data_IF_937101948363
#
_entry.id   IF_937101948363
#
_cell.length_a   1.000
_cell.length_b   1.000
_cell.length_c   1.000
_cell.angle_alpha   90.00
_cell.angle_beta   90.00
_cell.angle_gamma   90.00
#
_symmetry.space_group_name_H-M   'P 1'
#
loop_
_entity.id
_entity.type
_entity.pdbx_description
1 polymer ?
#
# COMPACT_ATOMS: atom_id res chain seq x y z
N UNK A 1 0.14 -3.51 16.89
CA UNK A 1 0.88 -2.12 17.07
C UNK A 1 1.57 -1.68 18.72
N UNK A 2 2.78 -0.81 18.75
CA UNK A 2 2.89 -0.75 19.79
C UNK A 2 2.28 0.82 20.12
N UNK A 3 2.19 1.24 21.76
CA UNK A 3 1.38 2.25 21.48
C UNK A 3 2.01 2.74 22.45
N UNK A 4 3.00 4.11 21.99
CA UNK A 4 3.68 5.03 22.71
C UNK A 4 3.41 5.87 24.01
N UNK A 5 2.07 6.18 23.61
CA UNK A 5 1.26 6.79 24.65
C UNK A 5 0.67 6.13 25.72
N UNK A 6 1.03 4.78 25.90
CA UNK A 6 0.99 3.85 26.73
C UNK A 6 2.02 3.92 28.23
N UNK A 7 1.48 5.02 29.15
CA UNK A 7 2.20 5.30 30.52
C UNK A 7 2.66 3.67 30.87
N UNK A 8 2.29 2.39 30.93
CA UNK A 8 3.01 1.43 31.40
C UNK A 8 3.85 0.46 30.74
N UNK A 9 4.26 1.40 29.30
CA UNK A 9 5.21 0.95 28.48
C UNK A 9 6.04 1.72 28.72
N UNK A 10 7.64 1.33 28.57
CA UNK A 10 8.78 1.90 28.46
C UNK A 10 9.29 2.59 27.51
N UNK A 11 8.66 3.53 27.20
CA UNK A 11 8.72 4.52 26.68
C UNK A 11 9.58 4.28 24.74
N UNK A 12 8.42 3.57 24.12
CA UNK A 12 8.78 2.92 22.99
C UNK A 12 9.47 4.22 21.76
N UNK A 13 9.20 5.46 21.92
CA UNK A 13 9.77 6.49 21.50
C UNK A 13 10.83 6.77 21.31
N UNK A 14 11.84 6.89 22.91
CA UNK A 14 13.19 6.59 22.80
C UNK A 14 14.05 5.74 22.54
N UNK A 15 13.44 4.35 22.14
CA UNK A 15 14.43 3.22 21.55
C UNK A 15 14.82 3.91 20.10
N UNK A 16 16.23 3.26 20.21
CA UNK A 16 17.00 2.72 19.30
C UNK A 16 16.04 2.39 17.77
N UNK A 17 16.59 2.56 16.11
CA UNK A 17 15.78 1.92 15.44
C UNK A 17 16.13 0.86 15.10
N UNK A 18 17.16 0.26 15.79
CA UNK A 18 17.69 -1.18 15.62
C UNK A 18 16.77 -2.38 16.57
N UNK A 19 16.39 -1.44 17.56
CA UNK A 19 15.44 -2.31 18.68
C UNK A 19 14.65 -2.19 18.61
N UNK A 20 13.44 -1.46 17.77
CA UNK A 20 12.68 -1.25 17.33
C UNK A 20 12.54 -2.49 15.74
N UNK A 21 13.79 -2.33 15.10
CA UNK A 21 13.78 -3.35 13.95
C UNK A 21 13.67 -4.89 14.55
N UNK A 22 14.51 -5.06 15.40
CA UNK A 22 14.88 -6.49 15.66
C UNK A 22 13.27 -7.00 16.73
N UNK A 23 12.58 -6.05 17.49
CA UNK A 23 11.19 -6.59 18.22
C UNK A 23 10.14 -6.91 17.11
N UNK A 24 10.51 -5.53 15.87
CA UNK A 24 9.70 -6.15 14.44
C UNK A 24 9.73 -7.33 13.91
N UNK A 25 11.21 -8.12 13.86
CA UNK A 25 11.41 -9.05 13.63
C UNK A 25 10.83 -10.63 13.83
N UNK A 26 11.15 -9.97 15.56
CA UNK A 26 10.58 -11.40 16.38
C UNK A 26 9.34 -11.43 16.40
N UNK A 27 8.29 -10.62 17.02
CA UNK A 27 6.97 -10.49 16.75
C UNK A 27 6.29 -10.55 15.49
N UNK A 28 6.91 -10.56 14.20
CA UNK A 28 6.61 -11.01 12.97
C UNK A 28 6.36 -12.31 12.60
N UNK A 29 6.96 -12.86 13.54
CA UNK A 29 7.74 -14.54 13.07
C UNK A 29 5.93 -15.16 13.62
N UNK A 30 5.40 -15.79 12.32
CA UNK A 30 4.29 -16.59 12.11
C UNK A 30 3.75 -17.64 13.09
N UNK A 31 5.30 -18.63 13.55
CA UNK A 31 5.04 -19.80 14.04
C UNK A 31 5.56 -20.06 15.83
N UNK A 32 6.30 -18.25 16.02
CA UNK A 32 7.21 -18.46 17.67
C UNK A 32 6.77 -17.07 17.68
N UNK A 33 6.32 -15.85 17.02
CA UNK A 33 5.99 -14.61 17.85
C UNK A 33 3.89 -14.59 17.63
N UNK A 34 3.86 -13.27 17.34
CA UNK A 34 2.32 -13.05 16.99
C UNK A 34 1.96 -13.13 15.56
N UNK A 35 3.10 -12.93 14.57
CA UNK A 35 2.81 -13.19 13.09
C UNK A 35 2.00 -12.42 12.49
N UNK A 36 3.41 -11.21 11.91
CA UNK A 36 2.31 -10.52 10.89
C UNK A 36 3.27 -9.88 9.66
N UNK A 37 2.98 -8.63 9.11
CA UNK A 37 3.83 -8.43 7.71
C UNK A 37 4.91 -7.51 8.47
N UNK A 38 4.51 -6.66 9.75
CA UNK A 38 5.21 -5.86 10.42
C UNK A 38 5.27 -5.57 11.43
N UNK A 39 5.49 -4.30 11.89
CA UNK A 39 5.18 -3.61 13.40
C UNK A 39 4.79 -1.79 13.14
N UNK A 40 3.95 -1.59 13.67
CA UNK A 40 4.00 -0.23 13.71
C UNK A 40 4.01 0.71 15.68
N UNK A 41 4.89 1.24 15.41
CA UNK A 41 4.89 2.21 16.67
C UNK A 41 4.03 3.62 16.52
N UNK A 42 2.97 3.61 17.54
CA UNK A 42 2.30 4.94 17.15
C UNK A 42 3.41 5.51 18.37
N UNK A 43 3.53 6.97 18.17
CA UNK A 43 4.49 7.67 19.34
C UNK A 43 3.60 9.31 19.24
N UNK A 44 3.93 10.13 20.49
CA UNK A 44 3.69 11.20 20.34
C UNK A 44 4.39 12.40 19.38
N UNK A 45 3.86 12.72 18.75
CA UNK A 45 4.05 14.37 18.12
C UNK A 45 3.87 15.30 18.21
N UNK A 46 4.75 16.75 18.17
CA UNK A 46 4.78 17.70 18.07
C UNK A 46 4.06 18.66 17.04
N UNK A 47 4.07 17.91 15.53
CA UNK A 47 3.38 18.19 14.45
C UNK A 47 2.28 17.86 13.99
N UNK A 48 1.54 16.61 14.53
CA UNK A 48 0.91 15.70 14.01
C UNK A 48 -0.08 15.28 15.43
N UNK A 49 -1.10 15.02 15.19
CA UNK A 49 -2.05 13.80 16.70
C UNK A 49 -1.04 12.95 16.94
N UNK A 50 -0.19 12.15 16.17
CA UNK A 50 0.32 11.26 16.60
C UNK A 50 1.61 10.87 15.45
N UNK A 51 2.79 9.69 15.48
CA UNK A 51 3.62 9.98 14.63
C UNK A 51 3.61 8.50 14.29
N UNK A 52 3.48 7.97 13.46
CA UNK A 52 3.36 6.77 12.84
C UNK A 52 4.90 6.07 12.22
N UNK A 53 6.06 4.97 13.15
CA UNK A 53 7.03 4.19 12.96
C UNK A 53 6.30 3.14 12.62
N UNK A 54 6.91 2.53 11.21
CA UNK A 54 6.48 1.21 10.74
C UNK A 54 7.80 0.82 10.52
N UNK A 55 7.78 -0.68 10.76
CA UNK A 55 8.96 -1.87 10.80
C UNK A 55 8.61 -3.05 10.04
N UNK A 56 8.92 -3.20 8.67
CA UNK A 56 8.87 -4.36 7.91
C UNK A 56 8.97 -5.85 9.14
N UNK A 57 8.65 -7.21 8.62
CA UNK A 57 8.74 -8.24 9.03
C UNK A 57 10.46 -8.64 9.22
N UNK A 58 11.27 -8.26 7.74
CA UNK A 58 12.54 -8.32 8.27
C UNK A 58 13.47 -7.14 9.26
N UNK A 59 12.92 -6.51 9.59
CA UNK A 59 13.45 -5.43 10.72
C UNK A 59 13.22 -4.45 9.68
N UNK A 60 13.66 -4.39 8.43
CA UNK A 60 13.75 -2.77 7.73
C UNK A 60 12.63 -1.48 8.09
N UNK A 61 13.28 -0.27 7.91
CA UNK A 61 12.10 0.76 8.04
C UNK A 61 11.36 1.05 7.13
N UNK A 62 10.30 0.62 7.06
CA UNK A 62 8.94 1.05 6.24
C UNK A 62 8.95 2.29 6.04
N UNK A 63 9.24 3.61 5.07
CA UNK A 63 8.54 4.84 5.16
C UNK A 63 7.56 5.40 5.32
N UNK A 64 6.36 4.38 4.90
CA UNK A 64 4.95 4.60 4.74
C UNK A 64 3.90 3.38 4.53
N UNK A 65 2.99 2.87 5.18
CA UNK A 65 2.12 1.80 4.50
C UNK A 65 0.61 2.39 4.46
N UNK A 66 -0.17 2.69 3.37
CA UNK A 66 -1.35 3.17 3.46
C UNK A 66 -2.19 2.13 4.16
N UNK A 67 -2.37 0.75 3.83
CA UNK A 67 -3.14 -0.24 5.10
C UNK A 67 -2.91 0.35 6.60
N UNK A 68 -1.56 0.52 6.79
CA UNK A 68 -1.47 0.50 8.43
C UNK A 68 -1.62 1.41 9.09
N UNK A 69 -1.10 3.19 8.44
CA UNK A 69 -1.92 4.23 8.55
C UNK A 69 -3.13 4.03 8.84
N UNK A 70 -4.34 3.54 8.16
CA UNK A 70 -5.81 3.55 8.82
C UNK A 70 -6.01 2.98 9.95
N UNK A 71 -5.33 1.84 9.89
CA UNK A 71 -5.82 1.16 11.16
C UNK A 71 -5.37 1.83 12.34
N UNK A 72 -3.66 2.19 12.26
CA UNK A 72 -3.44 3.57 13.56
C UNK A 72 -4.13 4.64 13.74
N UNK A 73 -4.52 5.18 12.24
CA UNK A 73 -5.73 6.34 12.64
C UNK A 73 -6.61 6.18 13.18
N UNK A 74 -7.65 4.76 13.24
CA UNK A 74 -9.01 3.88 13.70
C UNK A 74 -8.60 3.82 15.26
N UNK A 75 -7.16 3.32 15.57
CA UNK A 75 -6.62 2.98 16.69
C UNK A 75 -6.70 3.94 17.43
N UNK A 76 -5.87 4.84 17.12
CA UNK A 76 -5.62 6.74 17.87
C UNK A 76 -7.13 7.36 18.52
N UNK A 77 -8.23 7.31 17.56
CA UNK A 77 -9.28 7.54 17.51
C UNK A 77 -10.24 6.76 18.49
N UNK A 78 -9.89 5.14 18.40
CA UNK A 78 -10.89 4.40 19.54
C UNK A 78 -10.25 4.21 20.85
N UNK A 79 -8.63 5.36 21.27
CA UNK A 79 -8.01 5.17 22.24
C UNK A 79 -7.75 6.68 22.96
N UNK A 80 -8.96 7.43 21.82
CA UNK A 80 -8.83 9.37 22.84
C UNK A 80 -7.66 9.90 22.14
N UNK A 81 -6.32 9.07 21.92
CA UNK A 81 -5.53 9.80 21.33
C UNK A 81 -5.63 10.82 20.39
N UNK A 82 -5.92 10.75 19.54
CA UNK A 82 -6.97 11.78 18.81
C UNK A 82 -8.50 11.55 18.70
N UNK A 83 -9.51 12.55 19.36
CA UNK A 83 -10.51 13.07 19.49
C UNK A 83 -11.25 13.26 18.45
N UNK A 84 -10.95 13.71 16.72
CA UNK A 84 -11.17 14.46 16.21
C UNK A 84 -11.70 13.80 14.80
N UNK A 85 -12.48 13.55 14.18
CA UNK A 85 -12.95 12.93 12.59
C UNK A 85 -11.58 13.15 11.88
N UNK A 86 -11.20 14.29 11.76
CA UNK A 86 -10.02 14.75 10.92
C UNK A 86 -8.72 14.79 11.60
N UNK A 87 -7.72 14.60 11.42
CA UNK A 87 -6.72 14.71 11.88
C UNK A 87 -5.05 14.18 11.10
N UNK A 88 -3.73 14.54 11.24
CA UNK A 88 -2.91 14.21 10.76
C UNK A 88 -2.11 13.64 11.42
N UNK A 89 -1.66 12.65 10.57
CA UNK A 89 -0.30 11.64 11.25
C UNK A 89 0.71 12.05 10.42
N UNK A 90 2.36 11.77 11.27
CA UNK A 90 3.47 12.05 10.90
C UNK A 90 4.04 10.85 10.69
N UNK A 91 4.45 10.45 9.32
CA UNK A 91 5.35 9.35 8.87
C UNK A 91 6.47 10.14 8.35
N UNK A 92 7.27 8.93 8.22
CA UNK A 92 8.60 9.18 7.60
C UNK A 92 8.30 9.65 5.80
N UNK A 93 7.28 9.42 5.01
CA UNK A 93 6.94 9.98 3.88
C UNK A 93 6.33 11.29 3.70
N UNK A 94 5.86 11.86 5.39
CA UNK A 94 5.96 13.44 5.12
C UNK A 94 4.51 13.47 6.29
N UNK A 95 3.48 14.23 6.28
CA UNK A 95 2.73 14.38 7.45
C UNK A 95 1.41 13.99 6.38
N UNK A 96 0.51 13.17 6.54
CA UNK A 96 -0.80 12.35 6.32
C UNK A 96 -1.74 12.92 6.45
N UNK A 97 -2.97 13.09 6.34
CA UNK A 97 -4.25 13.54 6.65
C UNK A 97 -5.15 12.64 6.79
N UNK A 98 -5.91 12.51 7.79
CA UNK A 98 -6.95 11.03 7.93
C UNK A 98 -7.85 11.74 8.39
N UNK A 99 -9.14 10.88 8.10
CA UNK A 99 -10.88 11.08 7.93
C UNK A 99 -11.24 9.52 8.26
N UNK A 100 -11.92 9.84 9.75
CA UNK A 100 -12.74 9.00 10.27
C UNK A 100 -13.72 9.03 9.87
N UNK A 101 -14.83 7.89 9.17
CA UNK A 101 -16.38 8.52 8.94
C UNK A 101 -16.94 7.54 9.87
N UNK A 102 -17.91 7.47 10.07
CA UNK A 102 -18.78 6.78 10.96
C UNK A 102 -20.42 7.04 10.32
N UNK A 103 -20.76 6.10 10.96
CA UNK A 103 -22.32 5.89 10.27
C UNK A 103 -23.29 7.45 11.08
N UNK A 104 -24.05 7.79 10.22
CA UNK A 104 -25.45 9.11 10.64
C UNK A 104 -25.54 8.99 11.90
N UNK A 105 -25.91 8.20 12.34
CA UNK A 105 -26.15 7.82 14.04
C UNK A 105 -24.53 8.36 14.98
N UNK A 106 -23.53 8.01 14.01
CA UNK A 106 -22.67 8.68 14.70
C UNK A 106 -21.83 7.36 15.83
N UNK A 107 -22.23 6.13 16.13
CA UNK A 107 -21.97 5.22 16.64
C UNK A 107 -20.45 4.50 16.37
N UNK A 108 -20.87 4.17 14.85
CA UNK A 108 -19.81 3.36 14.22
C UNK A 108 -19.02 3.44 13.41
N UNK A 109 -17.68 3.53 13.05
CA UNK A 109 -16.83 3.75 12.06
C UNK A 109 -16.90 3.16 11.01
N UNK A 110 -17.07 3.74 9.42
CA UNK A 110 -17.39 3.01 8.61
C UNK A 110 -16.35 2.66 7.52
N UNK A 111 -15.61 3.87 7.58
CA UNK A 111 -14.40 3.86 7.00
C UNK A 111 -13.28 5.12 6.94
N UNK A 112 -12.07 4.87 6.70
CA UNK A 112 -11.27 5.71 7.43
C UNK A 112 -10.48 5.85 6.12
N UNK A 113 -10.70 7.40 5.57
CA UNK A 113 -9.82 7.53 4.35
C UNK A 113 -8.61 8.01 4.55
N UNK A 114 -7.74 8.18 3.83
CA UNK A 114 -5.74 8.82 3.94
C UNK A 114 -6.21 9.49 2.61
N UNK A 115 -5.23 10.76 3.01
CA UNK A 115 -4.58 11.36 1.71
C UNK A 115 -3.38 11.02 1.41
N UNK A 116 -3.20 10.03 0.08
CA UNK A 116 -2.19 9.84 0.04
C UNK A 116 -0.88 10.63 -0.77
N UNK A 117 -1.57 11.98 -0.76
CA UNK A 117 -0.99 13.37 -1.51
C UNK A 117 -0.61 13.38 -3.52
N UNK A 118 0.24 13.75 -4.05
CA UNK A 118 0.03 13.48 -5.27
C UNK A 118 1.02 12.38 -5.81
N UNK A 119 0.70 11.94 -6.87
CA UNK A 119 0.73 10.61 -7.59
C UNK A 119 1.81 11.37 -8.82
N UNK A 120 3.23 11.00 -8.52
CA UNK A 120 4.05 11.53 -9.59
C UNK A 120 3.86 10.50 -11.07
N UNK A 121 3.49 11.57 -11.96
CA UNK A 121 3.52 10.30 -13.86
C UNK A 121 5.35 10.45 -13.55
N UNK A 122 5.74 9.64 -14.07
CA UNK A 122 7.27 8.89 -14.03
C UNK A 122 7.33 8.42 -15.52
N UNK A 123 6.17 8.16 -16.71
CA UNK A 123 6.78 7.79 -17.81
C UNK A 123 5.87 6.89 -17.72
N UNK A 124 5.88 6.71 -19.30
CA UNK A 124 5.50 4.91 -19.86
C UNK A 124 6.42 4.39 -20.48
N UNK A 125 6.16 2.92 -20.63
CA UNK A 125 7.23 2.22 -21.69
C UNK A 125 6.29 1.03 -21.65
N UNK A 126 7.14 0.45 -23.23
CA UNK A 126 6.67 -0.86 -22.86
C UNK A 126 7.94 -2.03 -22.73
N UNK A 127 7.58 -3.00 -21.52
CA UNK A 127 8.07 -4.48 -21.43
C UNK A 127 7.77 -5.43 -22.11
N UNK A 128 8.81 -6.22 -23.33
CA UNK A 128 9.05 -7.28 -23.37
C UNK A 128 8.86 -8.17 -22.18
N UNK A 129 7.77 -9.25 -22.45
CA UNK A 129 7.84 -10.35 -21.51
C UNK A 129 7.76 -11.71 -22.69
N UNK A 130 8.92 -12.48 -22.46
CA UNK A 130 9.26 -13.60 -23.32
C UNK A 130 8.30 -14.70 -22.60
N UNK A 131 7.50 -15.56 -23.49
CA UNK A 131 7.02 -17.06 -23.28
C UNK A 131 8.24 -17.95 -22.55
N UNK A 132 8.17 -18.81 -21.18
CA UNK A 132 8.72 -19.86 -21.12
C UNK A 132 8.36 -21.47 -20.95
N UNK A 133 8.72 -22.12 -21.09
CA UNK A 133 7.85 -23.38 -21.26
C UNK A 133 7.29 -23.58 -19.90
N UNK A 134 7.55 -23.36 -18.68
CA UNK A 134 7.37 -23.22 -17.18
C UNK A 134 5.83 -22.55 -17.07
N UNK A 135 5.64 -21.70 -18.31
CA UNK A 135 4.43 -20.62 -18.45
C UNK A 135 3.00 -21.21 -18.69
N UNK A 136 2.32 -21.94 -18.80
CA UNK A 136 1.12 -23.06 -19.92
C UNK A 136 0.45 -21.96 -20.27
N UNK A 137 0.07 -21.24 -19.83
CA UNK A 137 -1.21 -20.44 -20.26
C UNK A 137 -0.29 -18.70 -20.58
N UNK A 138 0.77 -18.47 -21.05
CA UNK A 138 1.08 -16.80 -21.01
C UNK A 138 2.19 -17.25 -22.33
N UNK A 139 1.43 -17.01 -23.41
CA UNK A 139 2.44 -16.93 -24.68
C UNK A 139 3.51 -15.71 -24.99
N UNK A 140 3.73 -14.51 -23.79
CA UNK A 140 3.96 -13.54 -24.32
C UNK A 140 3.87 -12.87 -24.29
N UNK A 141 5.20 -11.43 -24.41
CA UNK A 141 4.11 -10.11 -25.37
C UNK A 141 4.78 -8.79 -24.60
N UNK A 142 4.48 -7.78 -25.74
CA UNK A 142 4.96 -6.56 -24.93
C UNK A 142 3.48 -5.78 -24.93
N UNK A 143 4.06 -5.65 -23.52
CA UNK A 143 2.72 -5.08 -22.55
C UNK A 143 3.65 -3.66 -22.41
N UNK A 144 2.31 -2.66 -22.73
CA UNK A 144 2.20 -1.15 -21.92
C UNK A 144 2.33 -0.93 -20.44
N UNK A 145 3.52 -0.57 -19.79
CA UNK A 145 3.17 0.20 -17.93
C UNK A 145 3.83 1.31 -18.04
N UNK A 146 3.34 1.55 -17.24
CA UNK A 146 3.05 3.40 -16.70
C UNK A 146 3.65 2.94 -15.21
N UNK A 147 4.95 3.90 -15.13
CA UNK A 147 5.53 4.25 -13.70
C UNK A 147 4.59 5.40 -12.98
N UNK A 148 4.39 4.95 -12.11
CA UNK A 148 4.18 6.27 -11.12
C UNK A 148 4.93 6.37 -9.84
N UNK A 149 4.75 7.44 -9.24
CA UNK A 149 5.05 7.61 -7.67
C UNK A 149 4.26 7.92 -6.94
N UNK A 150 4.11 7.05 -5.13
CA UNK A 150 3.18 7.73 -4.73
C UNK A 150 4.33 7.98 -3.49
N UNK A 151 5.26 8.39 -3.69
CA UNK A 151 6.61 8.58 -2.55
C UNK A 151 7.37 7.44 -2.55
N UNK A 152 6.57 6.46 -3.15
CA UNK A 152 7.41 5.08 -3.59
C UNK A 152 7.12 4.37 -5.11
N UNK A 153 8.25 3.75 -5.50
CA UNK A 153 8.02 3.66 -6.79
C UNK A 153 7.01 2.63 -7.53
N UNK A 154 6.10 2.77 -8.43
CA UNK A 154 5.19 1.59 -9.02
C UNK A 154 5.43 1.47 -10.25
N UNK A 155 5.09 0.41 -11.15
CA UNK A 155 5.18 -0.14 -12.05
C UNK A 155 4.66 -0.82 -12.35
N UNK A 156 3.04 -0.30 -13.41
CA UNK A 156 1.76 -0.50 -13.98
C UNK A 156 1.61 -1.32 -15.06
N UNK A 157 1.28 -2.59 -15.20
CA UNK A 157 1.20 -3.18 -16.40
C UNK A 157 -0.39 -3.31 -16.40
N UNK A 158 -1.03 -2.92 -17.69
CA UNK A 158 -2.27 -2.90 -18.34
C UNK A 158 -2.47 -4.71 -18.69
N UNK A 159 -3.40 -5.19 -18.01
CA UNK A 159 -3.23 -6.11 -18.73
C UNK A 159 -5.32 -6.88 -18.62
N UNK A 160 -5.48 -8.17 -19.52
CA UNK A 160 -6.34 -8.05 -19.61
C UNK A 160 -6.72 -9.11 -18.40
N UNK A 161 -6.30 -9.98 -17.82
CA UNK A 161 -6.63 -10.99 -16.80
C UNK A 161 -5.68 -11.22 -15.76
N UNK A 162 -5.63 -10.29 -15.20
CA UNK A 162 -4.61 -10.08 -13.28
C UNK A 162 -4.41 -11.42 -13.07
N UNK A 163 -5.46 -12.35 -13.06
CA UNK A 163 -4.85 -14.14 -12.43
C UNK A 163 -4.16 -14.68 -13.56
N UNK A 164 -3.90 -14.64 -15.12
CA UNK A 164 -3.15 -15.71 -15.75
C UNK A 164 -1.79 -14.34 -16.03
N UNK A 165 -1.93 -13.26 -15.74
CA UNK A 165 -0.76 -12.38 -15.49
C UNK A 165 0.43 -13.09 -14.58
N UNK A 166 1.62 -13.60 -14.83
CA UNK A 166 2.86 -14.24 -14.60
C UNK A 166 3.60 -12.69 -13.62
N UNK A 167 3.15 -12.28 -12.72
CA UNK A 167 3.23 -10.97 -11.89
C UNK A 167 4.60 -11.07 -11.24
N UNK A 168 4.86 -12.24 -10.38
CA UNK A 168 6.14 -12.32 -9.94
C UNK A 168 7.06 -12.44 -10.82
N UNK A 169 7.24 -13.18 -12.34
CA UNK A 169 8.28 -13.17 -13.35
C UNK A 169 8.29 -11.58 -13.82
N UNK A 170 7.41 -11.17 -14.15
CA UNK A 170 7.38 -9.57 -14.61
C UNK A 170 7.84 -8.65 -13.50
N UNK A 171 8.05 -9.23 -12.03
CA UNK A 171 8.56 -8.06 -11.09
C UNK A 171 9.97 -8.62 -10.92
N UNK A 172 10.77 -9.79 -10.89
CA UNK A 172 12.26 -10.32 -11.28
C UNK A 172 12.32 -9.46 -12.54
N UNK A 173 12.06 -9.18 -13.79
CA UNK A 173 12.61 -8.88 -14.71
C UNK A 173 12.58 -6.80 -14.40
N UNK A 174 11.59 -6.53 -14.08
CA UNK A 174 11.81 -5.15 -13.79
C UNK A 174 12.54 -4.73 -13.27
N UNK A 175 12.69 -5.53 -12.17
CA UNK A 175 13.74 -5.35 -11.04
C UNK A 175 15.11 -5.44 -11.58
N UNK A 176 15.48 -5.75 -12.82
CA UNK A 176 16.99 -6.04 -13.77
C UNK A 176 16.91 -4.79 -14.76
N UNK A 177 16.15 -4.45 -14.83
CA UNK A 177 15.96 -2.66 -15.72
C UNK A 177 16.62 -1.28 -14.89
N UNK A 178 17.61 -1.03 -15.64
CA UNK A 178 18.12 0.44 -15.21
C UNK A 178 17.35 1.61 -14.89
N UNK A 179 17.44 1.95 -13.31
CA UNK A 179 16.77 3.05 -13.52
C UNK A 179 15.50 2.25 -11.81
N UNK A 180 15.82 1.02 -11.69
CA UNK A 180 15.03 0.20 -11.08
C UNK A 180 15.72 -0.10 -9.72
N UNK A 181 17.25 -0.26 -9.48
CA UNK A 181 18.04 -0.33 -8.57
C UNK A 181 17.66 -0.30 -6.64
N UNK A 182 17.00 0.61 -6.70
CA UNK A 182 16.37 0.82 -5.33
C UNK A 182 15.24 0.39 -5.01
N UNK A 183 14.48 -0.54 -6.21
CA UNK A 183 13.63 -1.15 -6.01
C UNK A 183 11.89 -0.83 -6.67
N UNK A 184 11.05 -1.42 -6.83
CA UNK A 184 9.26 -1.14 -7.60
C UNK A 184 9.05 -1.68 -7.39
N UNK A 185 7.94 -1.46 -6.80
CA UNK A 185 6.42 -2.55 -6.82
C UNK A 185 5.78 -2.85 -7.88
N UNK A 186 5.57 -3.71 -8.32
CA UNK A 186 4.81 -3.73 -9.34
C UNK A 186 3.62 -4.56 -9.24
N UNK A 187 2.80 -3.68 -10.33
CA UNK A 187 1.51 -3.74 -10.52
C UNK A 187 0.67 -4.62 -11.33
N UNK A 188 -0.33 -5.63 -11.49
CA UNK A 188 -0.75 -5.89 -12.66
C UNK A 188 -2.01 -5.58 -12.43
N UNK A 189 -2.76 -4.69 -13.62
CA UNK A 189 -4.06 -3.85 -13.68
C UNK A 189 -5.06 -4.30 -14.63
N UNK A 190 -5.89 -4.67 -14.79
CA UNK A 190 -7.63 -5.04 -15.54
C UNK A 190 -8.53 -3.70 -15.36
N UNK A 191 -8.85 -3.24 -16.19
CA UNK A 191 -10.19 -2.36 -15.99
C UNK A 191 -11.17 -3.10 -16.78
N UNK A 192 -12.35 -3.37 -15.50
CA UNK A 192 -13.27 -4.55 -16.11
C UNK A 192 -14.75 -3.54 -16.14
N UNK A 193 -16.10 -4.17 -15.96
CA UNK A 193 -17.21 -3.11 -15.87
C UNK A 193 -18.73 -3.77 -15.15
N UNK A 194 -18.53 -3.68 -14.66
CA UNK A 194 -19.84 -3.89 -13.72
C UNK A 194 -20.97 -4.19 -15.00
N UNK A 195 -21.66 -5.20 -15.13
CA UNK A 195 -22.61 -5.58 -16.77
C UNK A 195 -24.11 -4.75 -16.47
N UNK A 196 -24.19 -4.41 -15.37
CA UNK A 196 -25.37 -3.82 -15.06
C UNK A 196 -25.75 -1.89 -14.90
N UNK A 197 -24.63 -1.68 -14.40
CA UNK A 197 -24.04 -0.58 -14.45
C UNK A 197 -23.36 0.40 -15.19
N UNK A 198 -22.60 -0.68 -16.31
CA UNK A 198 -21.56 -0.17 -17.03
C UNK A 198 -20.80 0.66 -16.29
N UNK A 199 -20.26 0.36 -15.18
CA UNK A 199 -19.01 1.25 -13.74
C UNK A 199 -18.25 0.64 -14.41
N UNK A 200 -17.00 1.29 -14.35
CA UNK A 200 -15.36 0.73 -14.56
C UNK A 200 -14.69 0.55 -12.86
N UNK A 201 -14.31 -0.42 -13.32
CA UNK A 201 -13.27 -0.93 -11.63
C UNK A 201 -12.11 -1.37 -12.76
N UNK A 202 -11.00 -1.16 -11.68
CA UNK A 202 -9.98 -1.68 -11.72
C UNK A 202 -9.98 -3.15 -10.88
N UNK A 203 -9.60 -4.43 -11.30
CA UNK A 203 -9.03 -5.59 -10.56
C UNK A 203 -7.23 -5.42 -10.53
N UNK A 204 -6.95 -6.15 -9.05
CA UNK A 204 -5.23 -6.01 -9.29
C UNK A 204 -4.46 -6.86 -8.46
N UNK A 205 -3.36 -7.17 -8.90
CA UNK A 205 -2.53 -7.75 -7.95
C UNK A 205 -1.09 -6.67 -7.77
N UNK A 206 -0.34 -7.18 -6.62
CA UNK A 206 1.19 -6.51 -6.86
C UNK A 206 2.05 -7.44 -5.90
N UNK A 207 2.88 -7.10 -6.55
CA UNK A 207 4.21 -7.64 -5.82
C UNK A 207 4.91 -6.30 -5.42
N UNK A 208 5.24 -6.55 -3.59
CA UNK A 208 5.81 -4.97 -3.56
C UNK A 208 7.31 -5.19 -2.93
N UNK A 209 7.96 -4.01 -3.24
CA UNK A 209 9.41 -4.30 -2.99
C UNK A 209 9.55 -5.02 -0.97
N UNK A 210 10.26 -5.97 -1.17
CA UNK A 210 10.98 -6.66 -0.02
C UNK A 210 9.97 -7.64 0.65
N UNK A 211 8.45 -7.45 -0.04
CA UNK A 211 7.52 -8.53 0.77
C UNK A 211 6.68 -9.12 -0.35
N UNK A 212 7.44 -9.39 -1.39
CA UNK A 212 6.71 -10.36 -2.40
C UNK A 212 5.42 -9.82 -2.69
N UNK A 213 4.78 -10.72 -3.68
CA UNK A 213 3.04 -10.68 -3.76
C UNK A 213 2.28 -10.49 -2.16
N UNK A 214 1.65 -9.84 -2.08
CA UNK A 214 0.75 -9.39 -0.68
C UNK A 214 -0.49 -8.95 -1.03
N UNK A 215 -1.38 -9.16 -0.06
CA UNK A 215 -2.93 -9.42 -0.66
C UNK A 215 -3.93 -7.90 -0.83
N UNK A 216 -2.87 -6.76 -0.77
CA UNK A 216 -3.35 -5.55 -1.19
C UNK A 216 -1.76 -4.50 -0.32
N UNK A 217 -2.21 -3.56 -1.22
CA UNK A 217 -1.06 -2.36 -1.34
C UNK A 217 -2.17 -0.93 -1.76
N UNK A 218 -2.04 -0.15 -0.42
CA UNK A 218 -2.69 0.96 -0.29
C UNK A 218 -2.25 2.00 -1.43
N UNK A 219 -0.76 2.41 -1.44
CA UNK A 219 0.21 3.33 -2.72
C UNK A 219 -0.04 2.54 -3.78
N UNK A 220 -0.31 1.41 -4.13
CA UNK A 220 -0.39 0.63 -5.82
C UNK A 220 -1.90 0.91 -6.43
N UNK A 221 -2.25 0.34 -5.00
CA UNK A 221 -4.11 1.08 -5.53
C UNK A 221 -4.09 2.56 -6.39
N UNK A 222 -3.54 3.44 -5.31
CA UNK A 222 -3.70 4.66 -5.72
C UNK A 222 -2.64 4.95 -6.87
N UNK A 223 -1.63 4.49 -6.90
CA UNK A 223 -0.96 4.41 -8.38
C UNK A 223 -1.33 3.70 -9.19
N UNK A 224 -2.16 2.75 -9.87
CA UNK A 224 -2.88 2.23 -10.50
C UNK A 224 -4.33 2.88 -10.62
N UNK A 225 -4.78 3.59 -9.79
CA UNK A 225 -5.85 4.11 -10.15
C UNK A 225 -5.43 5.63 -11.39
N UNK A 226 -4.13 6.46 -10.52
CA UNK A 226 -3.91 7.36 -11.52
C UNK A 226 -3.18 7.01 -12.46
N UNK A 227 -2.60 5.91 -12.70
CA UNK A 227 -2.27 4.83 -14.34
C UNK A 227 -3.01 5.44 -15.14
N UNK A 228 -4.22 4.25 -14.77
CA UNK A 228 -5.64 4.19 -15.26
C UNK A 228 -5.98 5.07 -16.13
N UNK A 229 -6.04 6.71 -15.06
CA UNK A 229 -6.67 7.49 -15.02
C UNK A 229 -6.25 8.54 -16.35
N UNK A 230 -4.49 8.46 -16.95
CA UNK A 230 -3.36 8.95 -16.86
C UNK A 230 -3.35 8.36 -18.55
N UNK A 231 -3.88 7.27 -18.80
CA UNK A 231 -4.51 6.68 -19.89
C UNK A 231 -5.72 6.44 -19.98
N UNK A 232 -6.65 7.34 -20.11
CA UNK A 232 -8.12 7.41 -20.42
C UNK A 232 -8.72 5.92 -20.13
N UNK A 233 -8.20 5.19 -19.08
CA UNK A 233 -9.12 4.02 -18.56
C UNK A 233 -9.85 3.72 -17.79
N UNK A 234 -10.19 4.89 -17.53
CA UNK A 234 -10.97 4.82 -15.96
C UNK A 234 -10.78 6.47 -15.62
N UNK A 235 -12.41 6.97 -15.04
CA UNK A 235 -11.97 7.82 -14.40
C UNK A 235 -11.13 8.15 -12.76
N UNK A 236 -11.15 9.33 -12.14
CA UNK A 236 -10.23 9.90 -11.33
C UNK A 236 -10.92 8.93 -9.78
N UNK A 237 -12.18 8.80 -9.52
CA UNK A 237 -13.07 7.74 -8.63
C UNK A 237 -13.33 6.44 -9.37
N UNK A 238 -12.81 5.41 -8.95
CA UNK A 238 -12.69 4.23 -8.83
C UNK A 238 -12.36 3.41 -7.92
N UNK A 239 -13.24 2.31 -7.91
CA UNK A 239 -12.94 1.11 -7.12
C UNK A 239 -11.93 0.20 -7.28
N UNK A 240 -11.14 -0.94 -6.52
CA UNK A 240 -9.88 -1.25 -7.04
C UNK A 240 -9.97 -2.35 -5.90
N UNK A 241 -10.24 -3.65 -6.52
CA UNK A 241 -10.44 -5.25 -6.16
C UNK A 241 -9.24 -5.86 -6.40
N UNK A 242 -8.89 -6.41 -4.82
CA UNK A 242 -7.58 -6.65 -4.44
C UNK A 242 -7.63 -8.05 -4.06
N UNK A 243 -7.12 -9.00 -3.75
CA UNK A 243 -7.29 -10.38 -3.32
C UNK A 243 -7.95 -10.23 -1.29
N UNK A 244 -6.82 -9.07 -0.59
CA UNK A 244 -7.38 -8.49 0.57
C UNK A 244 -8.19 -7.78 0.66
N UNK A 245 -8.88 -7.03 -0.36
CA UNK A 245 -10.50 -6.84 -0.49
C UNK A 245 -10.42 -4.78 -0.53
N UNK A 246 -11.73 -4.05 -1.33
CA UNK A 246 -11.37 -3.68 -1.92
C UNK A 246 -11.12 -1.93 -1.28
N UNK A 247 -10.74 -1.08 -2.02
CA UNK A 247 -10.23 0.11 -2.04
C UNK A 247 -11.00 1.31 -2.70
N UNK A 248 -11.64 1.91 -2.10
CA UNK A 248 -12.66 3.00 -3.06
C UNK A 248 -11.07 4.12 -2.81
N UNK A 249 -11.21 4.64 -4.62
CA UNK A 249 -9.65 5.81 -4.63
C UNK A 249 -10.25 6.74 -5.59
N UNK A 250 -10.22 8.07 -4.93
CA UNK A 250 -10.54 8.99 -5.26
C UNK A 250 -9.44 9.93 -5.66
#
# INVERSE_FOLDING_TARGET
YMDGFDSRMSKPAAWPSEQKGRLAVMMSRRHTGIGADGLIFIQPSEEAAFRMEMYNADGSRGAMCGNGIRCAARYAYDHGISTNQSFQVQTDSGIRSVYIRKTDEGEHITSVRVDMGVMANLGEQRVLLKAKEEWTDFTGGSFPVQYVSAGNRHCIFFVENVEAFPLKKAAELIHTLPGNEDGVNVEAAAVEKIAVTGEKYIKMRVVERGSGETMACGTGACASVAACYLNGRTGAQVMVHLRGGDLAVE
#
